data_IF_338853158175
#
_entry.id   IF_338853158175
#
_cell.length_a   1.000
_cell.length_b   1.000
_cell.length_c   1.000
_cell.angle_alpha   90.00
_cell.angle_beta   90.00
_cell.angle_gamma   90.00
#
_symmetry.space_group_name_H-M   'P 1'
#
loop_
_entity.id
_entity.type
_entity.pdbx_description
1 polymer ?
#
# COMPACT_ATOMS: atom_id res chain seq x y z
N UNK A 1 -18.63 -5.87 -38.68
CA UNK A 1 -19.12 -6.70 -37.98
C UNK A 1 -21.02 -5.56 -38.12
N UNK A 2 -21.03 -4.39 -38.84
CA UNK A 2 -21.92 -3.69 -39.05
C UNK A 2 -23.58 -3.62 -37.70
N UNK A 3 -24.76 -4.78 -38.23
CA UNK A 3 -25.55 -4.75 -37.31
C UNK A 3 -25.50 -5.21 -36.46
N UNK A 4 -24.57 -6.67 -36.03
CA UNK A 4 -23.88 -7.49 -35.31
C UNK A 4 -23.76 -6.81 -34.34
N UNK A 5 -22.27 -5.46 -34.35
CA UNK A 5 -21.83 -5.38 -33.53
C UNK A 5 -22.21 -5.12 -32.29
N UNK A 6 -23.20 -4.25 -31.99
CA UNK A 6 -23.91 -4.08 -30.86
C UNK A 6 -24.07 -5.60 -30.05
N UNK A 7 -24.94 -6.90 -30.51
CA UNK A 7 -25.42 -7.87 -30.53
C UNK A 7 -23.80 -8.89 -29.93
N UNK A 8 -22.70 -8.54 -30.51
CA UNK A 8 -21.62 -9.30 -29.79
C UNK A 8 -21.51 -8.92 -29.00
N UNK A 9 -21.25 -7.24 -28.81
CA UNK A 9 -20.85 -6.62 -27.27
C UNK A 9 -22.16 -7.17 -26.15
N UNK A 10 -22.84 -7.46 -26.41
CA UNK A 10 -23.93 -8.09 -25.18
C UNK A 10 -23.75 -9.45 -25.24
N UNK A 11 -23.27 -10.26 -25.97
CA UNK A 11 -22.82 -11.80 -25.92
C UNK A 11 -21.93 -11.80 -25.33
N UNK A 12 -20.51 -11.05 -25.21
CA UNK A 12 -19.12 -10.56 -24.79
C UNK A 12 -19.45 -10.75 -23.27
N UNK A 13 -20.32 -9.86 -23.32
CA UNK A 13 -20.60 -8.86 -21.52
C UNK A 13 -21.38 -10.45 -20.56
N UNK A 14 -21.78 -11.30 -21.14
CA UNK A 14 -22.67 -12.16 -20.52
C UNK A 14 -21.91 -13.34 -21.01
N UNK A 15 -20.69 -13.42 -21.66
CA UNK A 15 -20.00 -14.61 -21.21
C UNK A 15 -19.68 -14.98 -19.66
N UNK A 16 -20.18 -16.32 -19.81
CA UNK A 16 -19.82 -17.56 -18.33
C UNK A 16 -18.85 -17.42 -17.70
N UNK A 17 -17.66 -17.78 -18.89
CA UNK A 17 -16.27 -17.91 -18.34
C UNK A 17 -15.53 -16.56 -19.09
N UNK A 18 -15.30 -15.74 -18.95
CA UNK A 18 -13.96 -14.55 -19.78
C UNK A 18 -12.68 -14.95 -19.71
N UNK A 19 -12.07 -16.06 -18.66
CA UNK A 19 -10.44 -16.49 -18.25
C UNK A 19 -10.66 -17.64 -19.78
N UNK A 20 -11.45 -18.67 -19.61
CA UNK A 20 -11.90 -19.73 -21.07
C UNK A 20 -11.97 -18.69 -22.32
N UNK A 21 -12.72 -17.33 -22.08
CA UNK A 21 -12.46 -16.58 -23.78
C UNK A 21 -10.80 -16.22 -24.29
N UNK A 22 -10.38 -15.91 -22.78
CA UNK A 22 -8.93 -15.71 -22.81
C UNK A 22 -7.88 -16.34 -22.85
N UNK A 23 -8.69 -17.57 -23.17
CA UNK A 23 -7.30 -18.96 -23.02
C UNK A 23 -7.47 -19.19 -24.89
N UNK A 24 -8.97 -19.36 -25.11
CA UNK A 24 -9.21 -19.26 -26.87
C UNK A 24 -8.24 -18.36 -27.51
N UNK A 25 -8.06 -17.35 -27.05
CA UNK A 25 -7.87 -15.89 -28.05
C UNK A 25 -6.39 -16.25 -28.05
N UNK A 26 -5.60 -16.07 -26.79
CA UNK A 26 -4.37 -16.46 -26.74
C UNK A 26 -3.92 -18.06 -27.42
N UNK A 27 -4.50 -18.73 -27.21
CA UNK A 27 -4.20 -20.34 -27.68
C UNK A 27 -4.56 -20.82 -29.20
N UNK A 28 -5.43 -20.27 -29.23
CA UNK A 28 -6.44 -19.98 -30.81
C UNK A 28 -6.43 -19.16 -31.87
N UNK A 29 -5.74 -17.84 -31.23
CA UNK A 29 -5.72 -16.54 -32.05
C UNK A 29 -7.38 -16.02 -32.48
N UNK A 30 -8.10 -16.86 -31.54
CA UNK A 30 -9.71 -16.52 -32.38
C UNK A 30 -10.51 -17.12 -31.07
N UNK A 31 -11.67 -16.57 -30.69
CA UNK A 31 -12.87 -16.97 -30.26
C UNK A 31 -14.02 -16.40 -31.16
N UNK A 32 -14.88 -18.25 -31.14
CA UNK A 32 -15.85 -18.60 -31.68
C UNK A 32 -16.88 -17.99 -30.78
N UNK A 33 -17.88 -17.13 -31.07
CA UNK A 33 -19.00 -17.15 -30.43
C UNK A 33 -20.62 -17.38 -31.69
N UNK A 34 -21.77 -17.83 -30.78
CA UNK A 34 -22.77 -17.77 -31.78
C UNK A 34 -24.39 -16.61 -31.42
N UNK A 35 -24.00 -15.75 -32.13
CA UNK A 35 -24.78 -14.43 -32.04
C UNK A 35 -26.26 -14.27 -32.61
N UNK A 36 -26.96 -14.55 -32.39
CA UNK A 36 -28.62 -14.18 -33.46
C UNK A 36 -28.87 -15.55 -34.11
N UNK A 37 -28.67 -17.14 -33.91
CA UNK A 37 -27.76 -18.08 -34.59
C UNK A 37 -26.82 -18.53 -35.95
N UNK A 38 -25.99 -17.31 -35.48
CA UNK A 38 -24.73 -16.94 -36.56
C UNK A 38 -23.49 -16.94 -35.54
N UNK A 39 -22.90 -18.22 -36.24
CA UNK A 39 -21.35 -18.25 -35.72
C UNK A 39 -20.24 -17.16 -36.06
N UNK A 40 -20.28 -16.11 -34.90
CA UNK A 40 -18.73 -15.01 -35.52
C UNK A 40 -17.66 -15.36 -34.68
N UNK A 41 -16.75 -15.03 -35.75
CA UNK A 41 -14.92 -15.53 -35.06
C UNK A 41 -14.76 -13.84 -34.95
N UNK A 42 -14.34 -13.95 -33.83
CA UNK A 42 -13.40 -12.77 -32.81
C UNK A 42 -11.70 -13.24 -32.91
N UNK A 43 -11.07 -11.82 -33.98
CA UNK A 43 -9.34 -12.12 -33.43
C UNK A 43 -9.25 -11.37 -32.50
N UNK A 44 -7.60 -11.14 -32.04
CA UNK A 44 -7.06 -10.31 -31.33
C UNK A 44 -6.87 -9.18 -31.76
N UNK A 45 -7.39 -8.71 -33.03
CA UNK A 45 -7.67 -6.90 -33.43
C UNK A 45 -9.26 -6.45 -33.11
N UNK A 46 -10.07 -7.59 -33.01
CA UNK A 46 -11.76 -7.75 -32.83
C UNK A 46 -11.85 -7.03 -31.27
N UNK A 47 -10.92 -7.77 -30.35
CA UNK A 47 -11.69 -7.83 -29.20
C UNK A 47 -9.89 -7.93 -27.86
N UNK A 48 -10.23 -7.09 -27.07
CA UNK A 48 -8.92 -6.75 -26.51
C UNK A 48 -9.86 -6.92 -25.12
N UNK A 49 -8.81 -8.09 -23.89
CA UNK A 49 -9.78 -8.93 -22.04
C UNK A 49 -8.29 -7.86 -21.70
N UNK A 50 -8.96 -7.29 -20.85
CA UNK A 50 -8.49 -6.40 -19.91
C UNK A 50 -8.61 -6.89 -18.38
N UNK A 51 -7.86 -7.04 -17.78
CA UNK A 51 -8.21 -7.54 -16.09
C UNK A 51 -8.44 -6.38 -15.29
N UNK A 52 -10.07 -6.29 -15.12
CA UNK A 52 -10.41 -4.87 -14.06
C UNK A 52 -10.70 -5.61 -12.60
N UNK A 53 -9.83 -4.95 -11.78
CA UNK A 53 -9.75 -5.16 -10.40
C UNK A 53 -11.41 -5.13 -9.72
N UNK A 54 -11.66 -5.79 -8.69
CA UNK A 54 -12.77 -5.04 -7.66
C UNK A 54 -12.83 -4.16 -7.14
N UNK A 55 -13.64 -3.44 -6.54
CA UNK A 55 -13.57 -2.18 -5.54
C UNK A 55 -13.24 -2.46 -4.70
N UNK A 56 -11.89 -2.15 -3.96
CA UNK A 56 -11.01 -2.37 -2.90
C UNK A 56 -10.19 -3.26 -3.40
N UNK A 57 -9.82 -3.46 -4.22
CA UNK A 57 -8.59 -4.06 -4.82
C UNK A 57 -7.69 -3.13 -6.15
N UNK A 58 -6.63 -3.59 -6.18
CA UNK A 58 -5.82 -2.85 -7.52
C UNK A 58 -5.29 -4.21 -7.91
N UNK A 59 -4.92 -4.43 -9.48
CA UNK A 59 -4.15 -5.00 -9.76
C UNK A 59 -3.63 -5.12 -11.32
N UNK A 60 -2.63 -5.79 -11.29
CA UNK A 60 -1.69 -5.28 -12.35
C UNK A 60 -1.05 -6.52 -12.57
N UNK A 61 -1.26 -6.76 -14.15
CA UNK A 61 -1.02 -7.95 -15.08
C UNK A 61 0.87 -7.63 -15.93
N UNK A 62 1.46 -8.68 -14.91
CA UNK A 62 3.04 -8.48 -15.78
C UNK A 62 2.97 -10.05 -16.91
N UNK A 63 3.76 -10.23 -17.30
CA UNK A 63 4.71 -11.41 -17.79
C UNK A 63 5.00 -12.77 -17.01
N UNK A 64 4.86 -12.74 -15.59
CA UNK A 64 5.36 -13.76 -14.60
C UNK A 64 3.79 -14.51 -13.93
N UNK A 65 2.50 -13.33 -14.17
CA UNK A 65 1.39 -14.00 -13.78
C UNK A 65 0.93 -11.65 -13.07
N UNK A 66 -0.61 -12.34 -12.60
CA UNK A 66 -1.15 -11.13 -12.33
C UNK A 66 -1.16 -10.83 -10.49
N UNK A 67 -0.51 -9.55 -10.18
CA UNK A 67 -0.52 -9.12 -8.75
C UNK A 67 -2.08 -8.58 -8.54
N UNK A 68 -2.79 -8.81 -7.35
CA UNK A 68 -3.99 -8.16 -6.63
C UNK A 68 -3.29 -7.85 -5.28
N UNK A 69 -3.95 -6.60 -5.05
CA UNK A 69 -3.27 -5.97 -3.89
C UNK A 69 -4.61 -5.35 -3.30
N UNK A 70 -4.82 -5.71 -2.13
CA UNK A 70 -6.27 -4.94 -1.36
C UNK A 70 -5.44 -3.46 -1.04
N UNK A 71 -6.77 -2.48 -1.48
CA UNK A 71 -6.61 -1.00 -1.28
C UNK A 71 -7.22 -0.53 -0.04
N UNK A 72 -7.80 -1.47 0.95
CA UNK A 72 -8.55 -0.85 1.81
C UNK A 72 -7.69 -0.59 3.16
N UNK A 73 -7.40 0.83 3.75
CA UNK A 73 -6.57 0.76 4.82
C UNK A 73 -7.76 0.87 5.74
N UNK A 74 -7.26 -0.27 6.52
CA UNK A 74 -7.02 -0.36 8.05
C UNK A 74 -6.53 0.35 9.23
N UNK A 75 -7.18 0.68 9.97
CA UNK A 75 -6.85 1.61 11.08
C UNK A 75 -5.20 1.09 11.51
N UNK A 76 -5.22 -0.19 11.62
CA UNK A 76 -3.65 -0.72 12.52
C UNK A 76 -3.05 -0.44 11.08
N UNK A 77 -3.11 -0.60 9.68
CA UNK A 77 -1.90 -0.04 8.90
C UNK A 77 -1.90 1.83 8.40
N UNK A 78 -2.88 2.30 8.80
CA UNK A 78 -2.84 3.70 9.32
C UNK A 78 -1.60 4.32 10.36
N UNK A 79 -2.23 3.57 11.87
CA UNK A 79 -1.41 3.91 12.79
C UNK A 79 0.19 3.03 12.40
N UNK A 80 0.05 1.90 11.70
CA UNK A 80 1.42 1.28 11.40
C UNK A 80 2.63 2.44 10.26
N UNK A 81 1.85 2.83 9.30
CA UNK A 81 2.12 4.36 8.41
C UNK A 81 2.47 5.39 9.49
N UNK A 82 1.60 5.82 10.57
CA UNK A 82 2.25 6.92 11.20
C UNK A 82 3.54 6.88 12.17
N UNK A 83 3.90 5.62 12.47
CA UNK A 83 4.78 4.58 13.79
C UNK A 83 5.87 4.86 12.17
N UNK A 84 6.01 4.31 11.02
CA UNK A 84 7.04 4.48 10.08
C UNK A 84 7.49 5.87 9.85
N UNK A 85 6.75 6.62 9.74
CA UNK A 85 7.05 8.32 9.79
C UNK A 85 7.52 8.96 10.79
N UNK A 86 7.06 8.44 12.41
CA UNK A 86 7.64 8.60 13.13
C UNK A 86 9.05 8.18 13.70
N UNK A 87 9.48 6.74 12.68
CA UNK A 87 11.32 6.26 12.71
C UNK A 87 11.75 6.98 11.62
N UNK A 88 11.26 7.47 11.00
CA UNK A 88 11.43 7.84 9.86
C UNK A 88 12.17 9.41 10.40
N UNK A 89 11.51 10.19 11.17
CA UNK A 89 12.02 11.83 11.75
C UNK A 89 12.98 11.03 12.57
N UNK A 90 12.84 10.17 13.54
CA UNK A 90 13.87 9.95 14.42
C UNK A 90 15.07 9.17 13.85
N UNK A 91 15.33 8.71 12.62
CA UNK A 91 16.36 8.31 11.93
C UNK A 91 17.10 9.26 11.93
N UNK A 92 16.14 9.99 11.25
CA UNK A 92 17.19 11.59 9.98
C UNK A 92 17.45 12.30 11.86
N UNK A 93 16.79 12.40 12.51
CA UNK A 93 17.42 13.15 14.13
C UNK A 93 18.85 12.22 14.65
N UNK A 94 18.72 11.23 14.62
CA UNK A 94 20.05 10.39 14.52
C UNK A 94 21.23 10.74 13.78
N UNK A 95 20.71 10.96 12.55
CA UNK A 95 21.74 11.69 11.33
C UNK A 95 22.39 12.98 11.77
N UNK A 96 21.54 13.66 11.82
CA UNK A 96 21.74 14.94 12.04
C UNK A 96 22.71 15.25 13.20
N UNK A 97 22.38 14.48 14.49
CA UNK A 97 23.56 14.46 15.15
C UNK A 97 24.53 13.46 15.44
N UNK A 98 24.90 13.09 14.36
CA UNK A 98 26.29 12.56 13.80
C UNK A 98 26.29 11.29 14.45
N UNK A 99 25.16 10.67 15.13
CA UNK A 99 25.33 9.51 15.94
C UNK A 99 25.87 8.40 15.35
N UNK A 100 26.79 7.39 15.99
CA UNK A 100 27.43 6.21 15.51
C UNK A 100 26.27 5.17 14.93
N UNK A 101 26.67 4.60 13.79
CA UNK A 101 25.51 3.32 13.51
C UNK A 101 24.43 2.55 14.72
N UNK A 102 25.55 2.07 15.80
CA UNK A 102 25.00 1.10 16.52
C UNK A 102 24.98 2.14 17.64
N UNK A 103 24.59 3.47 17.92
CA UNK A 103 24.67 4.30 19.15
C UNK A 103 23.16 3.83 19.74
N UNK A 104 23.55 3.44 20.97
CA UNK A 104 21.64 3.39 21.58
C UNK A 104 21.20 4.39 22.35
N UNK A 105 20.12 4.80 22.30
CA UNK A 105 19.48 6.56 22.18
C UNK A 105 18.20 6.56 23.48
N UNK A 106 18.28 7.64 24.52
CA UNK A 106 16.70 7.31 24.59
C UNK A 106 16.17 8.66 24.62
N UNK A 107 14.78 8.13 23.94
CA UNK A 107 14.00 9.46 23.25
C UNK A 107 12.72 9.42 24.26
N UNK A 108 13.05 11.35 24.23
CA UNK A 108 11.85 11.46 24.60
C UNK A 108 10.84 12.05 23.72
N UNK A 109 9.28 11.89 23.71
CA UNK A 109 8.56 11.93 22.71
C UNK A 109 7.30 13.24 23.10
N UNK A 110 6.78 14.15 23.04
CA UNK A 110 6.22 14.70 23.27
C UNK A 110 4.37 15.42 21.86
N UNK A 111 3.66 14.53 22.69
CA UNK A 111 2.87 14.20 21.35
C UNK A 111 1.47 14.43 22.18
N UNK A 112 0.05 14.56 21.61
CA UNK A 112 -0.91 14.92 22.66
C UNK A 112 -1.79 13.27 22.73
N UNK A 113 -2.57 12.86 23.64
CA UNK A 113 -2.54 11.99 24.35
C UNK A 113 -2.92 10.93 23.51
N UNK A 114 -3.87 10.94 22.80
CA UNK A 114 -4.25 10.21 21.52
C UNK A 114 -3.27 9.30 20.95
N UNK A 115 -2.57 10.19 20.17
CA UNK A 115 -1.15 9.76 19.28
C UNK A 115 -0.19 9.23 20.36
N UNK A 116 0.07 9.83 21.47
CA UNK A 116 1.02 9.39 22.66
C UNK A 116 0.61 7.99 22.70
N UNK A 117 -0.94 7.10 23.03
CA UNK A 117 -1.29 6.39 23.44
C UNK A 117 -0.94 5.36 22.54
N UNK A 118 -1.43 5.75 21.08
CA UNK A 118 -0.65 5.14 19.82
C UNK A 118 0.50 4.80 19.54
N UNK A 119 1.59 5.47 20.27
CA UNK A 119 3.06 5.16 19.40
C UNK A 119 3.45 4.66 21.07
N UNK A 120 3.16 4.33 22.30
CA UNK A 120 2.77 3.01 23.35
C UNK A 120 2.23 2.49 22.22
N UNK A 121 1.74 1.75 21.82
CA UNK A 121 0.99 0.34 21.82
C UNK A 121 2.31 0.00 20.04
N UNK A 122 2.73 0.99 20.14
CA UNK A 122 3.71 0.54 18.62
C UNK A 122 5.29 0.36 19.14
N UNK A 123 6.19 0.88 20.52
CA UNK A 123 7.05 1.24 21.17
C UNK A 123 8.20 -0.17 20.87
N UNK A 124 7.65 -0.93 20.83
CA UNK A 124 8.51 -2.64 20.53
C UNK A 124 9.03 -1.71 19.07
N UNK A 125 8.55 -1.82 18.18
CA UNK A 125 9.07 -1.45 16.38
C UNK A 125 9.63 -0.52 16.43
N UNK A 126 9.46 1.04 17.22
CA UNK A 126 9.98 2.24 17.55
C UNK A 126 11.48 1.52 18.29
N UNK A 127 11.10 1.22 18.99
CA UNK A 127 12.63 0.85 20.06
C UNK A 127 14.13 -0.14 18.83
N UNK A 128 12.91 -0.82 18.36
CA UNK A 128 13.83 -2.12 17.45
C UNK A 128 14.48 -1.23 16.13
N UNK A 129 13.79 -0.13 16.04
CA UNK A 129 14.35 0.25 14.32
C UNK A 129 15.21 1.50 15.01
N UNK A 130 15.25 1.91 16.23
CA UNK A 130 15.95 3.39 16.48
C UNK A 130 16.86 3.09 17.18
N UNK A 131 17.07 1.58 17.46
CA UNK A 131 18.58 0.83 18.84
C UNK A 131 17.56 2.19 19.94
N UNK A 132 16.32 2.49 20.59
CA UNK A 132 15.91 3.17 21.65
C UNK A 132 15.82 2.36 23.16
N UNK A 133 16.82 2.76 23.44
CA UNK A 133 16.81 1.75 24.89
C UNK A 133 15.92 2.37 26.38
N UNK A 134 15.55 3.78 25.93
CA UNK A 134 14.46 4.36 26.55
C UNK A 134 13.42 5.00 26.12
N UNK A 135 12.05 4.44 26.37
CA UNK A 135 11.21 5.71 25.69
C UNK A 135 10.63 6.79 26.54
N UNK A 136 10.34 7.53 26.70
CA UNK A 136 9.56 8.76 27.66
C UNK A 136 8.71 9.67 27.10
N UNK A 137 7.59 9.77 27.66
CA UNK A 137 6.62 10.31 27.17
C UNK A 137 6.21 11.60 27.87
N UNK A 138 6.11 12.90 26.70
CA UNK A 138 6.01 14.04 28.09
C UNK A 138 4.99 14.78 27.26
N UNK A 139 4.56 15.72 28.04
CA UNK A 139 3.37 16.53 27.37
C UNK A 139 4.14 17.62 26.82
N UNK A 140 5.41 18.08 26.76
CA UNK A 140 5.91 18.84 25.94
C UNK A 140 7.72 17.89 26.19
N UNK A 141 8.39 17.91 24.37
CA UNK A 141 9.52 17.55 25.20
C UNK A 141 10.89 18.70 24.92
N UNK A 142 10.34 19.81 25.57
CA UNK A 142 10.91 21.03 25.53
C UNK A 142 12.02 21.41 24.38
N UNK A 143 13.21 21.67 23.94
CA UNK A 143 14.04 22.03 23.07
C UNK A 143 14.04 21.11 21.99
N UNK A 144 12.99 19.96 22.01
CA UNK A 144 13.50 19.12 20.98
C UNK A 144 12.87 19.59 19.69
N UNK A 145 13.04 18.61 18.69
CA UNK A 145 12.59 19.41 17.09
C UNK A 145 11.55 19.25 17.55
N UNK A 146 10.92 19.57 16.16
CA UNK A 146 9.37 19.57 16.36
C UNK A 146 9.09 19.15 14.87
N UNK A 147 8.36 17.79 14.53
CA UNK A 147 7.88 17.64 13.57
C UNK A 147 6.77 17.24 13.22
N UNK A 148 5.95 16.81 12.13
CA UNK A 148 4.28 16.55 11.98
C UNK A 148 3.94 15.49 11.64
N UNK A 149 3.50 14.06 11.59
CA UNK A 149 2.81 13.21 11.55
C UNK A 149 1.61 12.95 11.53
N UNK A 150 1.42 12.41 9.91
CA UNK A 150 -0.24 12.56 9.53
C UNK A 150 -0.76 14.06 10.04
N UNK A 151 -0.78 15.05 10.02
CA UNK A 151 -1.27 16.82 10.63
C UNK A 151 -1.01 16.29 11.80
N UNK A 152 -0.53 15.63 12.86
CA UNK A 152 -0.62 16.10 14.64
C UNK A 152 0.97 16.35 14.48
N UNK A 153 1.23 17.65 15.37
CA UNK A 153 1.90 18.30 15.79
C UNK A 153 2.73 16.81 17.03
N UNK A 154 4.51 16.92 16.66
CA UNK A 154 5.22 16.32 17.49
C UNK A 154 6.52 16.47 18.18
N UNK A 155 7.05 16.46 18.87
CA UNK A 155 8.38 17.00 19.28
C UNK A 155 9.14 15.67 19.67
N UNK A 156 10.32 15.88 19.45
CA UNK A 156 11.44 14.68 19.32
C UNK A 156 12.54 15.46 20.18
N UNK A 157 13.45 14.20 20.94
CA UNK A 157 14.69 14.69 22.01
C UNK A 157 15.41 13.30 21.88
N UNK A 158 16.57 13.50 21.18
CA UNK A 158 17.20 11.97 21.65
C UNK A 158 18.62 12.78 22.64
N UNK A 159 19.38 11.20 23.46
CA UNK A 159 20.12 11.49 24.36
C UNK A 159 21.02 10.05 23.91
N UNK A 160 22.18 10.08 23.76
CA UNK A 160 22.55 9.40 23.55
C UNK A 160 22.54 8.16 24.84
N UNK A 161 22.50 7.05 25.10
CA UNK A 161 23.13 6.24 26.64
C UNK A 161 24.24 5.55 26.12
N UNK A 162 25.01 6.34 27.41
CA UNK A 162 26.58 5.15 27.74
C UNK A 162 27.24 6.30 26.80
N UNK A 163 28.53 7.05 27.68
CA UNK A 163 29.91 6.39 28.03
C UNK A 163 30.18 5.59 28.87
#
# INVERSE_FOLDING_TARGET
YGKLAPKIAGALKQLPDPAAARRDLTANGSLRLEVDGQAVELSGEDVEIRLAAKPGWSAAQGRAGVVVLNTELTDELREEGMIRELIHHVQALRKAHQLEYEARIALTIGAAPPFAEMIRRWESMLRAECLAEKVEYASDAGGGESVTIDGEPVRLALAVVGE
#
